data_IF_771280613544
#
_entry.id   IF_771280613544
#
_cell.length_a   1.000
_cell.length_b   1.000
_cell.length_c   1.000
_cell.angle_alpha   90.00
_cell.angle_beta   90.00
_cell.angle_gamma   90.00
#
_symmetry.space_group_name_H-M   'P 1'
#
loop_
_entity.id
_entity.type
_entity.pdbx_description
1 polymer ?
#
# COMPACT_ATOMS: atom_id res chain seq x y z
N UNK A 1 22.03 -17.48 -7.80
CA UNK A 1 21.03 -17.36 -6.61
C UNK A 1 19.92 -17.09 -7.11
N UNK A 2 19.06 -18.08 -7.50
CA UNK A 2 17.85 -18.60 -7.83
C UNK A 2 16.74 -18.54 -7.57
N UNK A 3 15.56 -17.49 -8.13
CA UNK A 3 14.61 -16.90 -7.96
C UNK A 3 13.49 -18.22 -8.08
N UNK A 4 12.46 -18.35 -7.38
CA UNK A 4 11.58 -19.30 -7.21
C UNK A 4 10.36 -18.66 -7.88
N UNK A 5 9.50 -19.49 -8.55
CA UNK A 5 8.35 -18.82 -9.38
C UNK A 5 7.01 -19.52 -8.07
N UNK A 6 6.43 -18.24 -7.59
CA UNK A 6 5.74 -18.94 -6.74
C UNK A 6 4.28 -18.72 -6.62
N UNK A 7 3.82 -18.38 -7.84
CA UNK A 7 2.52 -18.64 -8.45
C UNK A 7 2.18 -18.23 -10.03
N UNK A 8 1.26 -18.73 -10.66
CA UNK A 8 0.96 -18.35 -12.07
C UNK A 8 1.06 -17.12 -12.83
N UNK A 9 0.60 -15.78 -11.02
CA UNK A 9 1.08 -14.89 -11.67
C UNK A 9 2.21 -13.90 -12.06
N UNK A 10 3.40 -14.79 -12.41
CA UNK A 10 4.52 -14.50 -12.63
C UNK A 10 4.90 -13.92 -11.12
N UNK A 11 4.54 -14.41 -9.89
CA UNK A 11 5.23 -13.81 -9.20
C UNK A 11 6.91 -14.40 -8.85
N UNK A 12 7.55 -13.79 -8.30
CA UNK A 12 9.13 -14.30 -8.09
C UNK A 12 9.79 -13.98 -6.57
N UNK A 13 9.66 -15.45 -6.14
CA UNK A 13 10.50 -14.97 -4.68
C UNK A 13 12.12 -14.69 -4.75
N UNK A 14 12.68 -13.50 -4.30
CA UNK A 14 13.80 -13.32 -4.19
C UNK A 14 13.90 -13.30 -2.38
N UNK A 15 14.87 -13.88 -2.24
CA UNK A 15 15.34 -14.50 -0.42
C UNK A 15 16.20 -13.56 -0.03
N UNK A 16 16.43 -12.66 -0.49
CA UNK A 16 17.15 -11.51 0.22
C UNK A 16 16.70 -10.69 0.39
N UNK A 17 15.18 -9.95 -0.10
CA UNK A 17 14.48 -8.97 0.34
C UNK A 17 13.72 -8.88 1.52
N UNK A 18 13.22 -8.03 2.34
CA UNK A 18 12.63 -8.01 3.35
C UNK A 18 10.92 -7.73 3.04
N UNK A 19 10.13 -7.89 3.60
CA UNK A 19 8.82 -7.40 3.72
C UNK A 19 8.69 -6.30 3.91
N UNK A 20 7.96 -5.35 2.71
CA UNK A 20 7.94 -4.06 3.14
C UNK A 20 9.07 -3.38 2.01
N UNK A 21 9.58 -3.65 2.09
CA UNK A 21 10.79 -3.24 0.67
C UNK A 21 10.22 -2.85 -0.67
N UNK A 22 10.16 -1.63 -0.99
CA UNK A 22 9.92 -1.49 -2.73
C UNK A 22 10.79 -1.05 -3.39
N UNK A 23 10.90 -1.50 -4.69
CA UNK A 23 11.43 -2.13 -5.90
C UNK A 23 10.45 -1.56 -7.08
N UNK A 24 11.68 -0.19 -7.88
CA UNK A 24 11.11 0.16 -9.47
C UNK A 24 12.00 -0.91 -10.54
N UNK A 25 11.26 -1.72 -11.26
CA UNK A 25 12.02 -2.20 -12.23
C UNK A 25 12.41 -1.57 -13.29
N UNK A 26 13.70 -1.86 -13.91
CA UNK A 26 13.77 -1.17 -15.10
C UNK A 26 14.63 -2.48 -16.00
N UNK A 27 13.73 -2.82 -16.94
CA UNK A 27 14.24 -3.68 -17.87
C UNK A 27 15.94 -3.19 -18.64
N UNK A 28 16.35 -4.62 -18.79
CA UNK A 28 17.62 -4.14 -19.31
C UNK A 28 17.74 -5.73 -20.30
N UNK A 29 17.60 -5.20 -21.55
CA UNK A 29 17.43 -5.61 -22.61
C UNK A 29 15.98 -6.82 -22.52
N UNK A 30 16.43 -7.67 -23.75
CA UNK A 30 15.15 -8.86 -23.51
C UNK A 30 14.62 -9.99 -22.18
N UNK A 31 15.62 -10.18 -21.20
CA UNK A 31 15.24 -10.85 -20.64
C UNK A 31 15.95 -11.02 -19.47
N UNK A 32 16.27 -9.48 -18.64
CA UNK A 32 16.61 -9.23 -17.69
C UNK A 32 15.97 -7.56 -16.95
N UNK A 33 15.65 -7.80 -15.79
CA UNK A 33 15.21 -7.11 -14.87
C UNK A 33 16.21 -6.07 -14.37
N UNK A 34 16.07 -5.16 -13.81
CA UNK A 34 16.97 -4.44 -12.65
C UNK A 34 16.23 -4.07 -11.68
N UNK A 35 16.42 -4.27 -10.12
CA UNK A 35 15.08 -3.69 -9.52
C UNK A 35 16.15 -2.71 -8.38
N UNK A 36 15.57 -1.69 -9.01
CA UNK A 36 16.21 0.14 -7.64
C UNK A 36 15.40 -0.09 -6.62
N UNK A 37 16.16 0.05 -5.71
CA UNK A 37 15.39 0.02 -3.98
C UNK A 37 14.90 1.19 -4.39
N UNK A 38 13.74 1.27 -3.69
CA UNK A 38 12.98 2.74 -3.48
C UNK A 38 13.24 2.72 -1.41
N UNK A 39 12.94 4.05 -1.59
CA UNK A 39 13.06 4.80 -0.26
C UNK A 39 11.58 4.12 0.43
N UNK A 40 11.01 3.33 1.53
CA UNK A 40 10.14 3.61 1.66
C UNK A 40 8.97 4.92 1.34
N UNK A 41 7.72 4.90 0.93
CA UNK A 41 6.85 5.99 1.30
C UNK A 41 7.11 6.53 2.46
N UNK A 42 6.96 7.90 2.86
CA UNK A 42 6.89 8.98 4.01
C UNK A 42 5.81 8.27 5.00
N UNK A 43 6.47 7.61 5.99
CA UNK A 43 4.99 7.69 6.63
C UNK A 43 3.80 8.04 6.90
N UNK A 44 2.96 7.30 7.06
CA UNK A 44 1.32 7.66 7.20
C UNK A 44 1.44 8.51 8.56
N UNK A 45 0.40 9.35 8.19
CA UNK A 45 -0.16 10.60 9.37
C UNK A 45 0.24 9.78 10.45
N UNK A 46 0.23 10.40 11.95
CA UNK A 46 0.09 10.45 13.12
C UNK A 46 -1.10 9.66 13.43
N UNK A 47 -1.56 9.38 14.22
CA UNK A 47 -3.17 9.40 14.62
C UNK A 47 -3.50 10.89 15.03
N UNK A 48 -2.58 11.70 15.65
CA UNK A 48 -3.30 12.91 16.04
C UNK A 48 -3.71 13.73 14.09
N UNK A 49 -2.45 13.65 13.57
CA UNK A 49 -2.49 13.73 12.16
C UNK A 49 -3.63 13.46 11.28
N UNK A 50 -3.58 12.22 11.31
CA UNK A 50 -5.13 11.65 10.48
C UNK A 50 -6.68 11.99 11.19
N UNK A 51 -6.61 12.10 12.75
CA UNK A 51 -8.19 13.17 13.61
C UNK A 51 -8.21 14.29 12.86
N UNK A 52 -7.28 15.34 13.28
CA UNK A 52 -7.15 16.65 12.53
C UNK A 52 -7.22 16.89 11.04
N UNK A 53 -6.87 15.74 10.61
CA UNK A 53 -7.60 15.29 8.91
C UNK A 53 -8.81 14.96 8.39
N UNK A 54 -9.58 14.13 9.49
CA UNK A 54 -10.68 13.77 9.46
C UNK A 54 -11.51 15.15 9.73
N UNK A 55 -10.86 15.80 10.99
CA UNK A 55 -12.11 17.24 11.29
C UNK A 55 -12.22 18.34 10.54
N UNK A 56 -11.05 18.18 9.47
CA UNK A 56 -10.64 19.30 8.26
C UNK A 56 -11.20 18.86 7.00
N UNK A 57 -12.17 17.52 6.87
CA UNK A 57 -12.78 17.05 5.74
C UNK A 57 -14.05 17.69 5.29
N UNK A 58 -13.63 17.72 4.00
CA UNK A 58 -15.15 18.36 3.44
C UNK A 58 -16.36 17.48 3.71
N UNK A 59 -15.87 16.03 3.61
CA UNK A 59 -16.69 14.98 3.47
C UNK A 59 -16.89 14.48 4.88
N UNK A 60 -18.27 15.47 5.58
CA UNK A 60 -19.01 15.37 7.02
C UNK A 60 -20.11 14.12 6.67
N UNK A 61 -20.16 13.35 7.69
CA UNK A 61 -21.46 12.67 7.60
C UNK A 61 -22.50 13.14 8.23
N UNK A 62 -23.64 13.02 7.42
CA UNK A 62 -24.79 14.27 7.89
C UNK A 62 -25.29 13.56 8.61
N UNK A 63 -25.10 11.96 9.23
CA UNK A 63 -26.09 11.42 10.43
C UNK A 63 -24.76 10.83 11.27
N UNK A 64 -25.10 10.69 12.10
CA UNK A 64 -24.71 9.66 13.32
C UNK A 64 -25.09 7.91 13.18
N UNK A 65 -23.86 6.80 13.28
CA UNK A 65 -24.74 5.87 13.12
C UNK A 65 -25.94 5.01 13.95
N UNK A 66 -26.33 5.78 14.99
CA UNK A 66 -27.70 5.45 15.45
C UNK A 66 -28.45 6.17 14.81
N UNK A 67 -28.73 7.35 14.49
CA UNK A 67 -29.92 8.63 13.31
C UNK A 67 -29.69 7.18 11.94
N UNK A 68 -28.80 6.41 11.35
CA UNK A 68 -28.57 5.33 10.25
C UNK A 68 -29.52 3.93 10.69
N UNK A 69 -28.64 3.68 12.03
CA UNK A 69 -29.86 2.51 12.61
C UNK A 69 -31.33 2.65 12.66
N UNK A 70 -31.46 3.89 12.83
CA UNK A 70 -33.36 4.05 12.73
C UNK A 70 -34.19 4.35 12.04
N UNK A 71 -33.28 4.48 10.47
CA UNK A 71 -34.00 5.12 9.35
C UNK A 71 -33.72 3.55 8.76
N UNK A 72 -33.19 2.31 9.00
CA UNK A 72 -33.08 1.35 8.23
C UNK A 72 -33.62 0.52 8.49
N UNK A 73 -34.74 0.23 9.56
CA UNK A 73 -35.68 -0.36 10.63
C UNK A 73 -36.97 -0.10 10.49
#
# INVERSE_FOLDING_TARGET
MNAVKVDDTRRVRLPMLAPGDYYVPEPMGENSILLHKVPPPRRQMTQAEVLAAIEESPVQFKSNWEALKAEVR
#
